data_IF_251692524552
#
_entry.id   IF_251692524552
#
_cell.length_a   1.000
_cell.length_b   1.000
_cell.length_c   1.000
_cell.angle_alpha   90.00
_cell.angle_beta   90.00
_cell.angle_gamma   90.00
#
_symmetry.space_group_name_H-M   'P 1'
#
loop_
_entity.id
_entity.type
_entity.pdbx_description
1 polymer ?
#
# COMPACT_ATOMS: atom_id res chain seq x y z
N UNK A 1 74.96 4.40 -25.05
CA UNK A 1 74.24 5.79 -24.43
C UNK A 1 72.87 6.11 -24.03
N UNK A 2 71.93 5.34 -24.89
CA UNK A 2 70.39 5.99 -24.83
C UNK A 2 69.76 5.68 -23.01
N UNK A 3 70.26 4.53 -22.86
CA UNK A 3 69.38 3.82 -21.41
C UNK A 3 69.34 5.33 -20.04
N UNK A 4 70.34 5.72 -19.65
CA UNK A 4 70.95 6.79 -19.06
C UNK A 4 69.91 7.70 -19.36
N UNK A 5 69.91 8.67 -20.24
CA UNK A 5 68.76 9.22 -20.99
C UNK A 5 67.24 9.30 -21.08
N UNK A 6 67.06 8.25 -20.91
CA UNK A 6 65.67 7.51 -20.56
C UNK A 6 65.28 7.72 -19.41
N UNK A 7 66.22 6.67 -18.11
CA UNK A 7 66.19 6.60 -16.56
C UNK A 7 66.09 8.12 -16.35
N UNK A 8 66.73 8.83 -16.59
CA UNK A 8 66.52 10.38 -15.97
C UNK A 8 65.22 11.27 -16.65
N UNK A 9 65.03 10.83 -17.97
CA UNK A 9 63.73 11.81 -18.48
C UNK A 9 62.51 10.88 -17.53
N UNK A 10 62.67 9.41 -17.14
CA UNK A 10 61.37 9.14 -16.52
C UNK A 10 61.52 9.90 -14.90
N UNK A 11 62.32 9.60 -14.59
CA UNK A 11 62.67 10.68 -12.98
C UNK A 11 62.12 11.87 -12.64
N UNK A 12 62.54 12.51 -14.07
CA UNK A 12 62.39 13.99 -14.33
C UNK A 12 60.63 13.83 -13.98
N UNK A 13 60.03 13.29 -15.04
CA UNK A 13 58.48 12.75 -15.49
C UNK A 13 58.03 12.89 -14.34
N UNK A 14 58.27 11.67 -13.02
CA UNK A 14 57.76 10.98 -11.93
C UNK A 14 57.81 12.03 -10.69
N UNK A 15 58.61 13.13 -10.77
CA UNK A 15 59.20 14.02 -9.86
C UNK A 15 57.81 15.61 -10.55
N UNK A 16 57.33 15.39 -11.40
CA UNK A 16 56.93 16.88 -11.99
C UNK A 16 55.30 15.70 -11.47
N UNK A 17 54.95 15.05 -12.10
CA UNK A 17 53.66 14.49 -11.69
C UNK A 17 53.35 14.15 -10.22
N UNK A 18 54.48 14.09 -9.46
CA UNK A 18 54.10 13.54 -7.97
C UNK A 18 53.91 15.53 -7.27
N UNK A 19 54.29 16.65 -8.11
CA UNK A 19 54.07 18.18 -7.80
C UNK A 19 53.10 18.34 -8.06
N UNK A 20 52.15 17.90 -9.44
CA UNK A 20 50.91 18.08 -10.12
C UNK A 20 49.77 17.42 -8.78
N UNK A 21 50.70 16.28 -8.58
CA UNK A 21 49.47 15.98 -7.47
C UNK A 21 49.32 15.94 -6.11
N UNK A 22 50.02 16.50 -5.44
CA UNK A 22 50.12 17.44 -4.71
C UNK A 22 49.76 18.60 -4.59
N UNK A 23 49.47 19.43 -5.32
CA UNK A 23 49.12 20.69 -5.72
C UNK A 23 47.82 20.43 -6.16
N UNK A 24 47.40 19.42 -6.81
CA UNK A 24 45.45 18.95 -6.97
C UNK A 24 44.94 18.76 -5.74
N UNK A 25 45.74 17.57 -5.05
CA UNK A 25 45.44 17.38 -3.60
C UNK A 25 44.86 18.40 -2.38
N UNK A 26 46.00 19.23 -2.67
CA UNK A 26 46.02 20.34 -1.79
C UNK A 26 44.41 21.71 -2.54
N UNK A 27 44.77 21.85 -3.39
CA UNK A 27 43.62 22.56 -4.45
C UNK A 27 42.35 21.66 -3.89
N UNK A 28 42.07 20.29 -3.93
CA UNK A 28 40.77 19.68 -3.24
C UNK A 28 40.68 19.79 -2.24
N UNK A 29 41.45 19.75 -0.87
CA UNK A 29 41.15 20.02 0.45
C UNK A 29 40.61 21.97 0.42
N UNK A 30 41.32 22.76 -0.10
CA UNK A 30 40.42 23.73 -0.43
C UNK A 30 39.10 24.07 -1.15
N UNK A 31 39.18 23.59 -1.71
CA UNK A 31 37.90 23.37 -2.26
C UNK A 31 36.51 22.96 -0.77
N UNK A 32 37.20 21.31 -0.52
CA UNK A 32 36.56 20.75 0.37
C UNK A 32 35.58 21.62 1.64
N UNK A 33 37.13 22.44 2.18
CA UNK A 33 36.76 23.90 3.05
C UNK A 33 36.07 24.38 3.04
N UNK A 34 35.86 25.31 1.52
CA UNK A 34 35.23 26.41 1.19
C UNK A 34 33.91 26.57 0.70
N UNK A 35 33.62 24.79 0.75
CA UNK A 35 32.55 24.23 0.33
C UNK A 35 31.63 23.93 1.79
N UNK A 36 32.21 23.48 2.74
CA UNK A 36 31.65 22.97 4.16
C UNK A 36 31.17 24.43 5.14
N UNK A 37 32.68 25.36 4.48
CA UNK A 37 32.05 26.86 5.38
C UNK A 37 31.13 27.24 4.53
N UNK A 38 30.41 27.07 3.45
CA UNK A 38 29.72 28.10 3.00
C UNK A 38 28.10 27.01 3.35
N UNK A 39 28.13 25.63 4.07
CA UNK A 39 27.17 25.28 4.22
C UNK A 39 26.83 25.17 5.87
N UNK A 40 27.95 25.86 6.50
CA UNK A 40 27.64 26.23 8.52
C UNK A 40 27.60 27.75 8.52
N UNK A 41 27.57 28.63 7.63
CA UNK A 41 27.62 30.12 7.69
C UNK A 41 26.09 30.63 7.22
N UNK A 42 25.66 30.43 7.99
CA UNK A 42 24.17 31.52 7.98
C UNK A 42 24.60 33.13 7.67
N UNK A 43 24.12 33.53 6.75
CA UNK A 43 24.21 35.09 6.38
C UNK A 43 24.13 35.69 7.45
N UNK A 44 24.98 36.38 7.66
CA UNK A 44 25.59 37.16 8.83
C UNK A 44 26.01 38.64 8.12
N UNK A 45 25.20 39.41 8.75
CA UNK A 45 25.68 40.76 9.22
C UNK A 45 27.27 41.23 9.18
N UNK A 46 28.22 41.47 7.98
CA UNK A 46 29.08 41.78 8.41
C UNK A 46 29.59 42.95 9.14
N UNK A 47 29.92 43.38 10.55
CA UNK A 47 30.26 44.82 11.01
C UNK A 47 31.00 45.26 9.94
N UNK A 48 31.25 46.82 10.30
CA UNK A 48 32.29 48.05 9.45
C UNK A 48 33.53 47.38 9.30
N UNK A 49 33.97 47.08 10.84
CA UNK A 49 35.64 46.64 11.37
C UNK A 49 35.98 45.86 10.53
N UNK A 50 35.10 44.65 9.83
CA UNK A 50 35.43 43.47 9.10
C UNK A 50 35.42 43.99 7.19
N UNK A 51 35.37 44.51 7.62
CA UNK A 51 34.89 45.22 5.49
C UNK A 51 36.76 45.87 5.76
N UNK A 52 37.19 46.71 6.14
CA UNK A 52 38.52 47.47 6.92
C UNK A 52 39.79 46.19 6.15
N UNK A 53 39.24 45.01 7.37
CA UNK A 53 40.23 43.96 7.13
C UNK A 53 40.15 43.19 5.53
N UNK A 54 38.96 42.97 5.27
CA UNK A 54 38.68 42.27 4.00
C UNK A 54 39.51 42.52 2.93
N UNK A 55 39.55 44.37 2.62
CA UNK A 55 40.37 44.85 1.59
C UNK A 55 42.40 45.03 2.40
N UNK A 56 42.64 45.15 3.59
CA UNK A 56 43.42 44.64 3.48
C UNK A 56 43.98 43.22 3.52
N UNK A 57 43.29 42.71 3.77
CA UNK A 57 43.96 41.35 3.05
C UNK A 57 43.66 40.92 1.78
N UNK A 58 42.94 41.37 1.41
CA UNK A 58 42.76 41.48 -0.46
C UNK A 58 44.56 42.28 -0.82
N UNK A 59 44.54 43.32 -0.41
CA UNK A 59 45.62 44.13 -0.85
C UNK A 59 46.90 43.67 -0.09
N UNK A 60 46.85 42.83 0.69
CA UNK A 60 48.43 42.06 1.28
C UNK A 60 48.44 40.80 0.50
N UNK A 61 47.45 40.66 -0.70
CA UNK A 61 47.46 39.34 -1.15
C UNK A 61 47.84 39.79 -2.83
N UNK A 62 47.70 40.74 -3.40
CA UNK A 62 48.06 41.45 -4.44
C UNK A 62 49.79 41.99 -4.22
N UNK A 63 49.98 42.01 -3.48
CA UNK A 63 51.81 42.58 -3.20
C UNK A 63 51.92 41.32 -2.62
N UNK A 64 51.52 40.26 -2.53
CA UNK A 64 52.17 38.94 -2.68
C UNK A 64 52.40 38.74 -3.97
N UNK A 65 51.30 38.25 -4.96
CA UNK A 65 51.12 38.06 -6.23
C UNK A 65 52.40 38.89 -6.81
N UNK A 66 52.30 40.29 -6.72
CA UNK A 66 53.37 40.86 -7.71
C UNK A 66 54.96 40.80 -7.11
N UNK A 67 55.06 40.55 -5.96
CA UNK A 67 56.82 40.48 -5.91
C UNK A 67 56.72 38.67 -6.08
N UNK A 68 56.78 37.62 -6.34
CA UNK A 68 56.18 36.82 -6.67
C UNK A 68 56.38 36.28 -8.05
N UNK A 69 55.51 37.29 -8.64
CA UNK A 69 55.68 37.06 -10.67
C UNK A 69 57.01 37.17 -10.63
N UNK A 70 57.52 38.69 -9.78
CA UNK A 70 59.06 39.01 -10.49
C UNK A 70 60.34 38.11 -10.38
N UNK A 71 59.72 37.24 -9.05
CA UNK A 71 60.96 35.91 -9.15
C UNK A 71 60.62 34.73 -9.64
N UNK A 72 59.31 34.74 -10.49
CA UNK A 72 58.98 33.70 -11.60
C UNK A 72 58.92 32.40 -10.82
N UNK A 73 58.50 32.33 -9.60
CA UNK A 73 58.07 31.43 -8.35
C UNK A 73 56.31 31.22 -7.74
N UNK A 74 55.84 31.52 -8.89
CA UNK A 74 53.94 31.36 -8.77
C UNK A 74 53.81 30.42 -8.38
N UNK A 75 54.13 29.43 -8.98
CA UNK A 75 53.65 27.87 -8.70
C UNK A 75 53.56 27.23 -7.05
N UNK A 76 54.69 28.48 -6.34
CA UNK A 76 54.70 28.09 -5.10
C UNK A 76 53.66 28.63 -3.87
N UNK A 77 53.04 29.94 -4.74
CA UNK A 77 51.81 30.19 -4.08
C UNK A 77 50.28 29.83 -4.27
N UNK A 78 50.22 29.12 -5.62
CA UNK A 78 48.99 29.20 -6.46
C UNK A 78 47.79 28.57 -5.15
N UNK A 79 47.91 27.38 -4.32
CA UNK A 79 47.16 27.33 -3.73
C UNK A 79 46.54 28.28 -3.04
N UNK A 80 47.48 29.06 -2.38
CA UNK A 80 47.28 30.12 -1.48
C UNK A 80 46.34 31.46 -2.16
N UNK A 81 46.81 31.46 -3.27
CA UNK A 81 45.58 32.36 -4.71
C UNK A 81 44.44 31.64 -4.97
N UNK A 82 44.83 30.48 -5.17
CA UNK A 82 42.95 29.95 -5.18
C UNK A 82 42.13 29.83 -3.97
N UNK A 83 42.73 29.51 -2.69
CA UNK A 83 41.93 30.15 -2.19
C UNK A 83 41.98 31.39 -2.03
N UNK A 84 42.25 32.29 -1.58
CA UNK A 84 41.67 33.77 -1.43
C UNK A 84 40.49 33.86 -2.94
N UNK A 85 40.90 33.29 -3.85
CA UNK A 85 39.84 33.62 -4.87
C UNK A 85 38.35 32.58 -5.04
N UNK A 86 38.49 31.92 -4.38
CA UNK A 86 37.68 31.09 -3.82
C UNK A 86 36.67 31.83 -2.38
N UNK A 87 37.71 32.26 -1.93
CA UNK A 87 37.19 33.23 -0.45
C UNK A 87 36.24 34.72 -0.81
N UNK A 88 36.43 35.05 -2.18
CA UNK A 88 35.88 36.48 -2.69
C UNK A 88 34.83 36.25 -3.82
N UNK A 89 34.30 34.89 -3.88
CA UNK A 89 32.70 34.69 -4.16
C UNK A 89 31.62 34.39 -3.68
N UNK A 90 30.51 34.22 -3.66
CA UNK A 90 29.61 34.43 -2.72
C UNK A 90 29.61 33.83 -1.69
N UNK A 91 29.12 34.05 -0.45
CA UNK A 91 29.38 33.54 0.60
C UNK A 91 30.97 33.56 1.17
N UNK A 92 31.89 34.03 0.42
CA UNK A 92 32.96 33.94 0.82
C UNK A 92 33.38 35.22 1.95
N UNK A 93 34.51 33.98 2.54
CA UNK A 93 35.16 35.07 4.17
C UNK A 93 35.37 36.50 3.81
N UNK A 94 35.84 36.51 2.70
CA UNK A 94 36.19 37.83 1.51
C UNK A 94 35.25 38.36 0.62
N UNK A 95 33.81 38.09 0.34
CA UNK A 95 32.68 38.49 -0.01
C UNK A 95 32.35 39.31 0.57
N UNK A 96 32.05 40.90 -0.15
CA UNK A 96 31.04 41.35 0.23
C UNK A 96 30.27 41.57 -0.84
N UNK A 97 28.64 42.00 -0.08
CA UNK A 97 27.52 42.33 -0.81
C UNK A 97 27.00 43.79 -1.26
N UNK A 98 26.31 44.07 -2.10
CA UNK A 98 26.16 45.78 -2.24
C UNK A 98 25.00 45.92 -1.08
N UNK A 99 24.47 44.41 -0.40
CA UNK A 99 23.48 45.27 0.60
C UNK A 99 23.71 45.14 1.60
N UNK A 100 24.64 44.72 1.39
CA UNK A 100 26.01 44.77 3.09
C UNK A 100 26.97 45.74 3.14
N UNK A 101 26.91 46.52 2.21
CA UNK A 101 28.54 47.71 2.31
C UNK A 101 27.33 49.05 1.77
N UNK A 102 28.09 50.37 2.23
CA UNK A 102 27.31 51.20 1.61
C UNK A 102 28.26 51.65 0.50
N UNK A 103 27.61 52.39 -0.67
CA UNK A 103 27.69 52.54 -2.07
C UNK A 103 29.15 52.66 -2.69
N UNK A 104 30.03 53.73 -1.70
CA UNK A 104 31.14 53.96 -1.49
C UNK A 104 32.29 52.45 -0.99
N UNK A 105 32.20 52.20 -0.31
CA UNK A 105 33.09 51.41 0.45
C UNK A 105 32.52 50.01 -0.29
N UNK A 106 31.61 49.47 -1.24
CA UNK A 106 31.52 48.36 -2.38
C UNK A 106 32.53 48.63 -3.50
N UNK A 107 32.20 49.89 -3.86
CA UNK A 107 33.46 50.54 -5.05
C UNK A 107 34.57 50.32 -4.57
N UNK A 108 35.21 50.92 -4.02
CA UNK A 108 36.48 50.39 -3.07
C UNK A 108 36.91 48.95 -2.62
N UNK A 109 35.81 48.28 -2.19
CA UNK A 109 36.04 46.65 -2.39
C UNK A 109 36.20 46.21 -3.71
N UNK A 110 35.40 46.39 -4.97
CA UNK A 110 35.13 46.13 -6.18
C UNK A 110 36.39 46.42 -6.89
N UNK A 111 37.21 47.75 -6.62
CA UNK A 111 38.54 47.80 -7.12
C UNK A 111 39.57 47.13 -6.73
N UNK A 112 39.55 47.08 -5.45
CA UNK A 112 40.64 45.92 -4.72
C UNK A 112 40.14 44.43 -4.87
N UNK A 113 39.20 43.89 -5.12
CA UNK A 113 39.02 42.88 -5.96
C UNK A 113 39.15 42.31 -7.18
N UNK A 114 38.96 43.38 -7.98
CA UNK A 114 39.44 43.16 -9.57
C UNK A 114 40.69 43.36 -9.94
N UNK A 115 41.40 44.00 -9.26
CA UNK A 115 43.04 44.05 -9.19
C UNK A 115 43.53 42.70 -8.66
N UNK A 116 43.06 41.70 -7.66
CA UNK A 116 43.53 40.45 -7.29
C UNK A 116 42.84 39.72 -8.19
N UNK A 117 41.68 39.54 -8.92
CA UNK A 117 41.51 38.74 -10.33
C UNK A 117 42.16 39.06 -11.28
N UNK A 118 42.86 39.85 -11.59
CA UNK A 118 43.45 40.02 -12.78
C UNK A 118 45.17 39.67 -12.98
N UNK A 119 45.52 40.09 -11.54
CA UNK A 119 46.61 39.17 -11.03
C UNK A 119 46.56 38.19 -10.71
N UNK A 120 45.53 37.45 -10.48
CA UNK A 120 45.38 36.21 -10.53
C UNK A 120 45.45 35.33 -11.71
N UNK A 121 44.55 36.12 -12.53
CA UNK A 121 44.79 35.48 -13.83
C UNK A 121 45.93 35.77 -15.11
N UNK A 122 46.46 36.74 -14.60
CA UNK A 122 47.74 36.87 -15.18
C UNK A 122 48.67 36.16 -14.74
N UNK A 123 48.68 35.82 -13.49
CA UNK A 123 49.66 34.83 -12.91
C UNK A 123 49.48 33.26 -13.45
N UNK A 124 48.67 32.88 -13.64
CA UNK A 124 47.98 31.68 -13.85
C UNK A 124 48.40 32.01 -15.59
N UNK A 125 48.57 32.78 -16.41
CA UNK A 125 49.00 32.91 -17.76
C UNK A 125 50.33 33.16 -17.67
N UNK A 126 50.71 32.97 -17.15
CA UNK A 126 52.80 33.15 -16.91
C UNK A 126 53.20 32.09 -16.79
N UNK A 127 51.87 30.69 -16.01
CA UNK A 127 52.70 29.77 -15.66
C UNK A 127 53.07 29.22 -17.01
N UNK A 128 54.41 28.55 -17.49
CA UNK A 128 54.77 27.89 -18.46
C UNK A 128 54.52 26.10 -18.45
N UNK A 129 53.67 26.04 -17.30
CA UNK A 129 53.34 24.64 -16.90
C UNK A 129 51.80 24.58 -17.24
N UNK A 130 51.54 23.91 -18.57
CA UNK A 130 50.00 23.70 -18.86
C UNK A 130 48.79 23.35 -18.24
N UNK A 131 49.78 22.07 -17.41
CA UNK A 131 49.13 21.16 -16.44
C UNK A 131 48.56 21.57 -15.06
N UNK A 132 49.25 22.72 -14.68
CA UNK A 132 48.88 22.78 -13.77
C UNK A 132 47.76 24.04 -13.76
N UNK A 133 47.58 24.30 -14.89
CA UNK A 133 46.88 25.86 -15.60
C UNK A 133 45.37 24.92 -15.32
N UNK A 134 45.63 23.47 -16.22
CA UNK A 134 44.09 23.01 -16.18
C UNK A 134 43.36 22.18 -14.94
N UNK A 135 44.74 22.28 -13.70
CA UNK A 135 44.17 21.35 -12.95
C UNK A 135 43.21 22.46 -12.12
N UNK A 136 44.31 24.03 -12.39
CA UNK A 136 43.27 25.03 -11.51
C UNK A 136 42.22 25.54 -12.17
N UNK A 137 41.87 25.02 -13.30
CA UNK A 137 40.22 25.28 -13.94
C UNK A 137 39.49 24.24 -13.83
N UNK A 138 39.87 23.08 -13.61
CA UNK A 138 39.20 21.86 -13.53
C UNK A 138 38.83 22.44 -11.77
N UNK A 139 39.24 22.24 -10.65
CA UNK A 139 39.06 22.61 -9.58
C UNK A 139 38.31 24.36 -9.33
N UNK A 140 37.75 25.20 -10.56
CA UNK A 140 37.34 26.06 -10.21
C UNK A 140 35.84 25.30 -10.96
N UNK A 141 35.61 25.08 -11.88
CA UNK A 141 34.96 24.65 -12.24
C UNK A 141 33.88 23.37 -11.56
N UNK A 142 34.31 22.51 -10.77
CA UNK A 142 34.25 21.55 -9.81
C UNK A 142 33.44 22.41 -8.61
N UNK A 143 34.85 23.19 -8.19
CA UNK A 143 33.81 24.63 -7.15
C UNK A 143 32.14 25.00 -7.31
N UNK A 144 32.33 25.67 -8.56
CA UNK A 144 30.68 26.31 -9.03
C UNK A 144 29.93 25.30 -9.78
N UNK A 145 30.30 23.99 -9.92
CA UNK A 145 29.13 22.60 -9.75
C UNK A 145 28.63 22.39 -8.40
N UNK A 146 29.51 21.99 -7.58
CA UNK A 146 29.11 21.54 -6.26
C UNK A 146 28.63 22.75 -5.56
N UNK A 147 28.87 23.83 -5.56
CA UNK A 147 28.43 25.58 -5.04
C UNK A 147 26.82 25.86 -5.24
N UNK A 148 26.60 25.22 -6.72
CA UNK A 148 25.54 25.23 -6.96
C UNK A 148 24.16 24.16 -6.38
N UNK A 149 24.66 22.81 -6.49
CA UNK A 149 24.14 21.91 -5.49
C UNK A 149 23.84 22.54 -3.76
N UNK A 150 24.80 23.14 -3.85
CA UNK A 150 24.54 23.58 -2.29
C UNK A 150 23.73 24.56 -1.82
N UNK A 151 23.69 25.39 -2.88
CA UNK A 151 22.40 26.35 -3.02
C UNK A 151 20.75 25.63 -3.12
N UNK A 152 21.52 24.97 -3.81
CA UNK A 152 19.70 24.45 -4.57
C UNK A 152 19.62 23.05 -3.22
N UNK A 153 20.55 22.86 -2.36
CA UNK A 153 20.43 22.02 -1.08
C UNK A 153 19.59 22.89 -0.19
N UNK A 154 20.12 24.33 0.30
CA UNK A 154 19.98 25.15 0.70
C UNK A 154 18.27 25.96 1.15
N UNK A 155 17.78 25.94 -0.56
CA UNK A 155 16.90 25.92 -0.80
C UNK A 155 15.56 24.87 -0.25
N UNK A 156 16.14 23.62 -0.57
CA UNK A 156 15.27 22.14 -0.42
C UNK A 156 15.13 22.46 1.51
N UNK A 157 16.32 22.35 1.93
CA UNK A 157 16.44 22.45 3.60
C UNK A 157 15.42 23.40 4.27
N UNK A 158 15.59 24.69 3.92
CA UNK A 158 14.61 25.81 4.06
C UNK A 158 13.28 25.38 3.76
N UNK A 159 12.03 24.59 2.68
CA UNK A 159 11.03 24.47 2.25
C UNK A 159 11.34 23.42 3.11
N UNK A 160 12.08 22.40 3.26
CA UNK A 160 11.56 21.30 4.43
C UNK A 160 11.19 22.00 5.91
N UNK A 161 12.12 22.73 6.26
CA UNK A 161 12.23 23.47 7.71
C UNK A 161 10.12 24.53 7.47
N UNK A 162 10.18 25.07 6.55
CA UNK A 162 8.60 25.54 6.21
C UNK A 162 7.68 24.52 6.49
N UNK A 163 7.58 23.61 5.99
CA UNK A 163 6.65 22.29 5.53
C UNK A 163 6.97 21.99 7.24
N UNK A 164 7.59 21.47 8.10
CA UNK A 164 7.72 20.82 9.19
C UNK A 164 7.13 22.35 9.99
N UNK A 165 7.60 23.60 10.17
CA UNK A 165 6.71 24.04 10.72
C UNK A 165 5.11 24.67 10.71
N UNK A 166 4.73 24.58 9.09
CA UNK A 166 3.28 24.64 8.95
C UNK A 166 2.64 22.97 9.78
N UNK A 167 3.33 21.81 9.42
CA UNK A 167 2.60 20.57 10.34
C UNK A 167 3.11 21.07 11.84
N UNK A 168 3.63 21.88 12.07
CA UNK A 168 3.83 21.75 13.88
C UNK A 168 2.40 22.75 14.27
N UNK A 169 1.99 24.04 13.26
CA UNK A 169 1.15 24.67 13.60
C UNK A 169 -0.22 23.79 13.55
N UNK A 170 -0.55 23.19 12.30
CA UNK A 170 -1.60 22.60 12.65
C UNK A 170 -1.95 21.96 13.69
N UNK A 171 -3.04 22.12 14.20
CA UNK A 171 -3.82 21.64 15.73
C UNK A 171 -3.76 20.13 15.18
N UNK A 172 -3.34 18.98 16.15
CA UNK A 172 -3.47 18.16 16.41
C UNK A 172 -4.89 17.07 16.86
N UNK A 173 -5.79 17.15 15.72
CA UNK A 173 -6.72 16.57 15.78
C UNK A 173 -7.30 15.10 16.45
N UNK A 174 -7.94 15.03 17.71
CA UNK A 174 -8.74 13.79 18.20
C UNK A 174 -9.83 13.52 17.41
N UNK A 175 -10.01 12.87 15.87
CA UNK A 175 -11.46 12.38 15.32
C UNK A 175 -11.32 12.14 16.25
N UNK A 176 -13.68 12.90 16.10
CA UNK A 176 -14.48 12.42 16.94
C UNK A 176 -14.98 11.35 15.92
N UNK A 177 -14.99 11.34 14.81
CA UNK A 177 -15.70 10.63 13.59
C UNK A 177 -14.59 10.57 12.63
N UNK A 178 -15.48 9.32 11.58
CA UNK A 178 -14.49 9.13 10.21
C UNK A 178 -13.90 10.55 9.20
N UNK A 179 -14.85 11.44 8.99
CA UNK A 179 -15.02 12.16 8.42
C UNK A 179 -13.77 13.48 8.72
N UNK A 180 -13.97 13.70 9.75
CA UNK A 180 -12.84 14.22 10.57
C UNK A 180 -11.54 13.60 10.66
N UNK A 181 -11.31 12.69 10.57
CA UNK A 181 -10.21 11.78 10.29
C UNK A 181 -9.78 11.37 8.74
N UNK A 182 -10.95 11.72 8.09
CA UNK A 182 -10.06 11.67 6.38
C UNK A 182 -10.18 13.11 6.02
N UNK A 183 -10.91 14.13 6.61
CA UNK A 183 -10.52 15.19 6.18
C UNK A 183 -9.96 15.77 6.49
N UNK A 184 -8.77 15.68 7.69
CA UNK A 184 -7.41 16.26 8.54
C UNK A 184 -6.65 15.53 7.90
N UNK A 185 -6.44 14.25 7.24
CA UNK A 185 -5.73 13.10 6.36
C UNK A 185 -5.07 13.91 5.17
N UNK A 186 -6.02 14.48 4.48
CA UNK A 186 -6.10 15.12 3.22
C UNK A 186 -5.73 16.60 3.69
N UNK A 187 -5.86 17.30 4.31
CA UNK A 187 -5.07 18.29 5.03
C UNK A 187 -3.37 18.20 5.23
N UNK A 188 -2.93 17.51 5.35
CA UNK A 188 -1.75 17.02 5.62
C UNK A 188 -0.88 16.06 4.16
N UNK A 189 -1.98 15.42 3.74
CA UNK A 189 -1.17 14.46 2.53
C UNK A 189 -0.62 15.55 1.75
N UNK A 190 -1.13 16.63 1.20
CA UNK A 190 0.31 17.90 0.39
C UNK A 190 1.56 18.25 0.73
N UNK A 191 1.53 17.89 2.43
CA UNK A 191 3.10 18.19 2.85
C UNK A 191 3.93 16.80 2.86
N UNK A 192 3.06 15.64 2.40
CA UNK A 192 3.58 14.39 2.39
C UNK A 192 4.29 14.21 1.06
N UNK A 193 3.55 14.77 0.28
CA UNK A 193 3.74 14.39 -1.04
C UNK A 193 4.68 15.62 -1.33
N UNK A 194 4.89 16.88 -1.18
CA UNK A 194 6.20 17.42 -1.05
C UNK A 194 7.21 17.15 -0.47
N UNK A 195 7.43 16.24 0.68
CA UNK A 195 8.02 15.50 1.38
C UNK A 195 8.92 14.58 0.76
N UNK A 196 7.98 13.84 -0.20
CA UNK A 196 8.89 12.95 -1.14
C UNK A 196 9.72 13.39 -2.34
N UNK A 197 8.77 14.57 -2.79
CA UNK A 197 9.50 14.86 -3.93
C UNK A 197 11.24 15.76 -3.52
N UNK A 198 11.42 16.48 -2.19
CA UNK A 198 12.20 16.56 -2.09
C UNK A 198 12.72 15.22 -1.71
N UNK A 199 12.60 14.04 -0.92
CA UNK A 199 13.30 12.89 -0.74
C UNK A 199 14.15 12.42 -2.23
N UNK A 200 13.50 12.16 -2.80
CA UNK A 200 13.76 11.88 -4.37
C UNK A 200 14.58 12.39 -4.81
N UNK A 201 14.90 14.04 -4.98
CA UNK A 201 15.93 14.44 -5.17
C UNK A 201 17.35 14.57 -4.11
N UNK A 202 16.99 14.61 -3.10
CA UNK A 202 17.83 14.09 -2.23
C UNK A 202 18.51 12.65 -2.30
N UNK A 203 18.20 11.68 -3.16
CA UNK A 203 18.50 10.15 -3.15
C UNK A 203 19.28 10.13 -4.24
N UNK A 204 19.22 11.56 -5.56
CA UNK A 204 19.80 11.78 -6.78
C UNK A 204 21.45 12.48 -6.08
N UNK A 205 21.47 13.26 -5.47
CA UNK A 205 22.79 14.00 -5.04
C UNK A 205 23.01 13.64 -3.74
N UNK A 206 22.59 12.18 -3.23
CA UNK A 206 23.53 11.52 -1.57
C UNK A 206 24.65 11.06 -1.50
N UNK A 207 24.97 10.87 -3.17
CA UNK A 207 26.78 10.38 -3.07
C UNK A 207 27.49 11.35 -3.58
N UNK A 208 27.30 12.48 -3.73
CA UNK A 208 28.05 13.92 -3.91
C UNK A 208 29.00 13.63 -2.94
N UNK A 209 30.54 13.80 -3.52
CA UNK A 209 31.85 13.62 -2.17
C UNK A 209 32.34 14.71 -1.86
N UNK A 210 31.78 16.26 -2.34
CA UNK A 210 32.14 17.19 -1.47
C UNK A 210 31.01 18.20 -1.16
N UNK A 211 30.48 17.71 -0.92
CA UNK A 211 28.91 17.85 -0.65
C UNK A 211 27.97 17.30 0.68
N UNK A 212 28.94 16.48 1.23
CA UNK A 212 28.35 15.57 2.56
C UNK A 212 27.92 16.92 3.36
N UNK A 213 28.46 16.94 3.82
CA UNK A 213 27.85 17.88 4.87
C UNK A 213 26.85 18.46 4.67
N UNK A 214 26.56 19.25 3.31
CA UNK A 214 24.74 20.24 3.18
C UNK A 214 24.13 18.63 2.81
N UNK A 215 24.27 17.58 2.72
CA UNK A 215 23.29 16.32 2.27
C UNK A 215 23.16 16.00 3.50
N UNK A 216 23.66 15.69 4.74
CA UNK A 216 23.40 15.14 6.01
C UNK A 216 22.43 16.22 6.66
N UNK A 217 22.71 17.64 6.63
CA UNK A 217 22.09 18.80 7.15
C UNK A 217 20.29 18.29 6.41
N UNK A 218 20.40 18.42 4.88
CA UNK A 218 19.25 18.14 4.34
C UNK A 218 18.50 16.60 4.83
N UNK A 219 19.22 15.96 4.87
CA UNK A 219 18.64 14.50 5.67
C UNK A 219 17.94 14.36 6.63
N UNK A 220 18.74 15.59 7.96
CA UNK A 220 17.83 15.41 9.44
C UNK A 220 17.11 16.01 9.43
N UNK A 221 17.39 17.46 8.42
CA UNK A 221 15.74 17.95 8.40
C UNK A 221 14.67 17.13 7.24
N UNK A 222 14.67 16.56 6.63
CA UNK A 222 13.96 15.51 6.08
C UNK A 222 13.24 14.75 7.05
N UNK A 223 14.32 13.84 7.71
CA UNK A 223 13.88 12.76 8.94
C UNK A 223 13.12 13.92 10.03
N UNK A 224 13.27 14.63 10.30
CA UNK A 224 12.78 15.80 11.60
C UNK A 224 11.38 16.24 10.76
N UNK A 225 10.90 16.12 9.36
CA UNK A 225 9.46 16.31 9.04
C UNK A 225 8.51 15.31 9.28
N UNK A 226 9.60 14.62 8.17
CA UNK A 226 8.82 13.18 8.29
C UNK A 226 8.35 12.59 9.72
N UNK A 227 9.36 12.50 10.84
CA UNK A 227 8.35 12.56 12.09
C UNK A 227 7.12 13.35 12.62
N UNK A 228 7.56 15.04 12.36
CA UNK A 228 6.80 15.72 12.42
C UNK A 228 4.98 14.85 11.91
N UNK A 229 5.27 14.64 10.38
CA UNK A 229 4.05 14.54 9.57
C UNK A 229 3.37 13.14 10.65
N UNK A 230 4.27 11.68 11.02
CA UNK A 230 4.15 10.99 11.30
C UNK A 230 3.01 11.13 12.40
N UNK A 231 3.91 11.97 13.68
CA UNK A 231 3.31 12.31 14.54
C UNK A 231 1.78 13.30 14.66
N UNK A 232 1.28 13.92 13.92
CA UNK A 232 0.46 14.53 14.01
C UNK A 232 -0.61 13.60 12.99
N UNK A 233 -0.58 12.93 11.90
CA UNK A 233 -1.27 11.72 11.68
C UNK A 233 -1.21 10.32 12.00
N UNK A 234 -0.69 9.99 13.34
CA UNK A 234 -1.32 8.49 13.89
C UNK A 234 -2.27 8.48 14.53
N UNK A 235 -2.71 9.68 15.26
CA UNK A 235 -4.11 9.62 15.55
C UNK A 235 -5.35 9.43 15.22
N UNK A 236 -5.08 9.81 13.57
CA UNK A 236 -6.37 9.61 12.86
C UNK A 236 -6.14 8.38 11.89
N UNK A 237 -4.95 8.03 11.41
CA UNK A 237 -4.72 6.76 11.11
C UNK A 237 -5.10 5.71 12.24
N UNK A 238 -4.61 5.93 13.19
CA UNK A 238 -5.06 4.82 14.39
C UNK A 238 -6.77 4.90 14.24
N UNK A 239 -7.48 5.58 14.64
CA UNK A 239 -9.24 5.94 14.38
C UNK A 239 -9.08 5.03 13.03
N UNK A 240 -9.44 5.70 12.00
CA UNK A 240 -9.73 4.60 10.95
C UNK A 240 -9.02 3.56 11.10
N UNK A 241 -8.20 2.36 11.14
CA UNK A 241 -7.80 1.50 11.62
C UNK A 241 -8.55 0.87 12.78
N UNK A 242 -9.06 1.25 13.77
CA UNK A 242 -9.66 1.07 14.78
C UNK A 242 -11.05 0.69 13.96
N UNK A 243 -11.80 1.36 13.69
CA UNK A 243 -13.08 1.30 12.67
C UNK A 243 -13.21 0.37 12.01
N UNK A 244 -11.97 0.25 10.91
CA UNK A 244 -11.86 -1.36 10.49
C UNK A 244 -11.82 -2.69 10.80
N UNK A 245 -10.94 -2.79 11.61
CA UNK A 245 -10.33 -3.70 12.68
C UNK A 245 -12.00 -3.95 13.68
N UNK A 246 -12.63 -2.84 14.06
CA UNK A 246 -14.06 -3.42 14.88
C UNK A 246 -14.85 -3.73 13.83
N UNK A 247 -15.09 -3.49 12.49
CA UNK A 247 -16.24 -4.08 11.48
C UNK A 247 -15.58 -5.84 11.10
N UNK A 248 -14.35 -5.52 11.04
CA UNK A 248 -13.78 -7.14 11.27
C UNK A 248 -14.00 -8.11 12.21
N UNK A 249 -13.64 -7.28 13.21
CA UNK A 249 -14.17 -8.17 14.83
C UNK A 249 -15.72 -8.73 15.12
N UNK A 250 -16.93 -7.63 14.23
CA UNK A 250 -17.85 -7.62 14.31
C UNK A 250 -18.34 -9.19 12.94
N UNK A 251 -17.74 -8.85 11.94
CA UNK A 251 -17.66 -10.70 10.95
C UNK A 251 -17.64 -11.86 11.92
N UNK A 252 -16.16 -11.36 13.01
CA UNK A 252 -15.43 -13.05 13.28
C UNK A 252 -16.14 -13.03 14.22
N UNK A 253 -17.39 -12.57 14.93
CA UNK A 253 -18.62 -13.06 15.82
C UNK A 253 -19.60 -13.41 15.36
N UNK A 254 -19.93 -12.98 14.11
CA UNK A 254 -21.16 -13.24 13.53
C UNK A 254 -21.19 -14.70 13.33
N UNK A 255 -21.99 -15.12 13.54
CA UNK A 255 -22.14 -16.72 12.80
C UNK A 255 -22.52 -17.06 11.39
N UNK A 256 -21.74 -17.68 11.04
CA UNK A 256 -21.63 -18.26 9.25
C UNK A 256 -22.93 -18.84 9.29
N UNK A 257 -24.27 -18.64 8.61
CA UNK A 257 -25.54 -18.97 8.09
C UNK A 257 -25.57 -18.03 6.61
N UNK A 258 -26.21 -18.64 6.03
CA UNK A 258 -26.82 -17.89 4.68
C UNK A 258 -27.90 -16.79 5.25
N UNK A 259 -28.34 -16.49 6.40
CA UNK A 259 -29.13 -15.02 6.58
C UNK A 259 -28.19 -14.07 6.90
N UNK A 260 -26.89 -14.11 7.01
CA UNK A 260 -25.79 -12.94 6.48
C UNK A 260 -24.75 -13.12 6.03
N UNK A 261 -25.24 -13.90 4.98
CA UNK A 261 -24.74 -13.16 3.56
C UNK A 261 -24.41 -11.84 3.09
N UNK A 262 -25.20 -11.28 3.51
CA UNK A 262 -25.42 -9.66 2.78
C UNK A 262 -24.80 -8.61 4.07
N UNK A 263 -24.74 -9.23 5.11
CA UNK A 263 -24.20 -8.17 6.05
C UNK A 263 -22.60 -8.95 6.22
N UNK A 264 -22.26 -10.14 6.07
CA UNK A 264 -21.17 -10.27 5.38
C UNK A 264 -20.13 -9.57 4.18
N UNK A 265 -21.20 -9.17 3.18
CA UNK A 265 -20.98 -8.56 1.73
C UNK A 265 -20.63 -7.06 1.98
N UNK A 266 -21.76 -6.17 3.12
CA UNK A 266 -21.54 -5.12 3.15
C UNK A 266 -20.59 -4.73 4.30
N UNK A 267 -20.09 -5.59 5.02
CA UNK A 267 -18.64 -5.45 6.00
C UNK A 267 -17.59 -5.37 5.00
N UNK A 268 -17.63 -6.43 4.24
CA UNK A 268 -16.41 -6.62 3.67
C UNK A 268 -16.66 -5.23 2.21
N UNK A 269 -17.27 -4.33 1.88
CA UNK A 269 -17.50 -3.21 1.27
C UNK A 269 -17.04 -2.01 2.26
N UNK A 270 -17.27 -2.11 3.40
CA UNK A 270 -16.84 -1.06 4.27
C UNK A 270 -15.29 -1.15 4.19
N UNK A 271 -14.90 -2.44 4.19
CA UNK A 271 -13.39 -2.71 4.20
C UNK A 271 -12.71 -2.25 3.28
N UNK A 272 -13.49 -2.47 2.03
CA UNK A 272 -12.18 -2.06 1.09
C UNK A 272 -12.70 -0.74 0.74
N UNK A 273 -13.41 0.09 0.84
CA UNK A 273 -13.30 1.87 1.69
C UNK A 273 -12.54 1.96 2.34
N UNK A 274 -11.97 1.66 3.67
CA UNK A 274 -10.97 1.25 4.20
C UNK A 274 -9.45 1.30 3.55
N UNK A 275 -9.79 0.35 3.43
CA UNK A 275 -8.44 0.04 1.78
C UNK A 275 -8.01 0.89 1.56
N UNK A 276 -9.22 1.82 0.67
CA UNK A 276 -8.97 2.56 -0.71
C UNK A 276 -8.20 3.87 -0.12
N UNK A 277 -8.94 4.43 1.23
CA UNK A 277 -8.43 5.86 1.94
C UNK A 277 -6.93 5.30 2.68
N UNK A 278 -6.71 4.11 2.93
CA UNK A 278 -4.89 3.58 2.86
C UNK A 278 -3.98 3.93 1.81
N UNK A 279 -5.17 3.57 0.50
CA UNK A 279 -3.94 3.36 -0.68
C UNK A 279 -3.72 5.00 -0.63
N UNK A 280 -4.71 5.80 -1.00
CA UNK A 280 -4.47 6.81 -1.03
C UNK A 280 -3.81 7.91 -0.38
N UNK A 281 -3.59 7.58 0.68
CA UNK A 281 -2.54 8.03 1.46
C UNK A 281 -0.87 7.47 1.35
N UNK A 282 -0.67 6.36 0.99
CA UNK A 282 0.05 5.41 0.62
C UNK A 282 1.00 4.90 2.11
N UNK A 283 -0.03 3.80 2.65
CA UNK A 283 0.12 3.55 3.70
C UNK A 283 -0.11 1.92 3.90
N UNK A 284 1.18 1.48 2.99
CA UNK A 284 0.88 0.07 2.85
C UNK A 284 0.68 -0.70 3.77
N UNK A 285 1.06 -0.42 4.98
CA UNK A 285 0.95 -1.79 5.91
C UNK A 285 -0.67 -1.66 6.43
N UNK A 286 -0.71 -0.66 6.79
CA UNK A 286 -2.64 -0.92 7.25
C UNK A 286 -3.08 -1.58 5.92
N UNK A 287 -3.04 -1.17 4.53
CA UNK A 287 -3.76 -1.48 3.74
C UNK A 287 -3.56 -2.82 3.06
N UNK A 288 -2.14 -3.14 4.12
CA UNK A 288 -2.03 -5.12 3.70
C UNK A 288 -2.65 -5.55 4.83
N UNK A 289 -2.76 -5.28 6.11
CA UNK A 289 -3.62 -5.85 6.76
C UNK A 289 -5.31 -5.94 6.94
N UNK A 290 -5.61 -4.88 5.71
CA UNK A 290 -7.01 -4.99 5.61
C UNK A 290 -7.21 -5.79 4.61
N UNK A 291 -6.28 -6.12 3.58
CA UNK A 291 -6.43 -6.87 2.51
C UNK A 291 -6.70 -8.46 3.09
N UNK A 292 -5.91 -8.34 4.38
CA UNK A 292 -5.99 -10.03 5.08
C UNK A 292 -7.08 -10.02 5.61
N UNK A 293 -8.06 -9.03 5.73
CA UNK A 293 -9.59 -9.19 6.38
C UNK A 293 -9.98 -9.54 5.07
N UNK A 294 -9.80 -9.10 4.38
CA UNK A 294 -11.02 -9.24 3.16
C UNK A 294 -11.00 -10.85 2.74
N UNK A 295 -9.65 -11.16 2.44
CA UNK A 295 -9.38 -12.73 2.35
C UNK A 295 -10.10 -13.49 3.25
N UNK A 296 -10.38 -13.24 4.18
CA UNK A 296 -10.82 -13.66 5.15
C UNK A 296 -12.28 -13.58 5.00
N UNK A 297 -13.03 -13.00 4.91
CA UNK A 297 -14.35 -12.77 4.67
C UNK A 297 -14.72 -13.16 3.30
N UNK A 298 -13.79 -12.97 2.13
CA UNK A 298 -13.89 -13.83 1.02
C UNK A 298 -14.30 -15.16 0.52
N UNK A 299 -13.16 -15.83 1.80
CA UNK A 299 -13.19 -17.49 1.95
C UNK A 299 -14.81 -18.01 2.96
N UNK A 300 -15.49 -16.93 3.66
CA UNK A 300 -16.57 -17.37 3.79
C UNK A 300 -17.75 -17.14 3.18
N UNK A 301 -17.58 -15.79 2.55
CA UNK A 301 -18.50 -15.73 1.28
C UNK A 301 -18.72 -16.62 0.44
N UNK A 302 -17.75 -17.11 -0.22
CA UNK A 302 -17.72 -18.29 -1.07
C UNK A 302 -18.35 -19.50 -0.67
N UNK A 303 -18.11 -19.82 0.72
CA UNK A 303 -18.54 -21.10 1.04
C UNK A 303 -19.93 -20.80 1.31
N UNK A 304 -20.41 -19.63 1.61
CA UNK A 304 -21.45 -19.77 2.31
C UNK A 304 -22.55 -19.50 0.44
N UNK A 305 -21.98 -19.04 -0.16
CA UNK A 305 -22.74 -19.04 -2.13
C UNK A 305 -22.63 -20.97 -2.29
N UNK A 306 -21.44 -21.64 -1.72
CA UNK A 306 -21.43 -22.71 -2.70
C UNK A 306 -22.67 -23.63 -1.80
N UNK A 307 -22.66 -23.44 -0.41
CA UNK A 307 -23.67 -23.83 0.44
C UNK A 307 -25.29 -23.35 -0.15
N UNK A 308 -25.57 -22.52 -0.15
CA UNK A 308 -26.96 -21.99 -1.37
C UNK A 308 -26.88 -22.82 -2.28
N UNK A 309 -26.10 -23.02 -2.88
CA UNK A 309 -26.09 -23.14 -4.82
C UNK A 309 -26.28 -25.25 -4.23
N UNK A 310 -25.54 -25.51 -3.22
CA UNK A 310 -25.69 -27.11 -2.91
C UNK A 310 -27.47 -27.02 -2.72
N UNK A 311 -27.67 -26.40 -1.60
CA UNK A 311 -29.41 -26.25 -1.24
C UNK A 311 -30.20 -26.25 -2.28
N UNK A 312 -30.00 -24.95 -3.80
CA UNK A 312 -31.27 -25.02 -4.32
C UNK A 312 -30.77 -26.45 -5.52
N UNK A 313 -29.46 -26.99 -5.52
CA UNK A 313 -29.92 -28.11 -6.29
C UNK A 313 -30.14 -29.21 -5.56
N UNK A 314 -30.07 -29.35 -4.20
CA UNK A 314 -31.02 -30.45 -3.47
C UNK A 314 -32.40 -30.00 -3.53
N UNK A 315 -32.93 -29.08 -3.16
CA UNK A 315 -34.43 -28.70 -3.40
C UNK A 315 -34.88 -29.13 -5.21
N UNK A 316 -33.95 -28.61 -5.74
CA UNK A 316 -34.24 -29.15 -7.27
C UNK A 316 -34.74 -30.13 -7.46
N UNK A 317 -33.26 -31.42 -6.85
CA UNK A 317 -33.71 -32.43 -7.33
C UNK A 317 -35.14 -33.20 -6.82
N UNK A 318 -34.80 -32.35 -5.33
CA UNK A 318 -36.23 -33.06 -4.55
C UNK A 318 -37.60 -32.68 -5.40
N UNK A 319 -37.84 -31.55 -5.68
CA UNK A 319 -39.13 -30.84 -6.54
C UNK A 319 -39.06 -32.41 -8.08
N UNK A 320 -37.96 -32.24 -8.43
CA UNK A 320 -37.88 -33.45 -9.79
C UNK A 320 -38.25 -34.45 -9.68
N UNK A 321 -37.97 -35.34 -8.21
CA UNK A 321 -37.97 -36.42 -8.18
C UNK A 321 -40.17 -36.60 -7.65
N UNK A 322 -40.50 -35.60 -6.93
CA UNK A 322 -41.36 -35.47 -6.70
C UNK A 322 -42.52 -35.66 -7.73
N UNK A 323 -41.91 -34.01 -8.30
CA UNK A 323 -42.57 -34.54 -10.07
C UNK A 323 -42.58 -35.90 -10.85
N UNK A 324 -41.51 -36.38 -10.91
CA UNK A 324 -41.62 -37.76 -11.68
C UNK A 324 -42.21 -38.56 -11.11
N UNK A 325 -42.39 -39.05 -9.63
CA UNK A 325 -43.01 -39.60 -8.71
C UNK A 325 -44.74 -39.54 -9.07
N UNK A 326 -44.81 -38.20 -9.31
CA UNK A 326 -46.04 -37.70 -9.83
C UNK A 326 -46.65 -38.43 -10.98
N UNK A 327 -46.40 -38.05 -12.06
CA UNK A 327 -45.84 -38.78 -13.38
C UNK A 327 -46.20 -39.82 -13.70
N UNK A 328 -45.19 -40.98 -13.03
CA UNK A 328 -45.35 -41.99 -13.04
C UNK A 328 -46.62 -42.65 -12.26
N UNK A 329 -46.78 -42.11 -11.04
CA UNK A 329 -48.06 -42.62 -10.67
C UNK A 329 -49.21 -42.69 -11.15
N UNK A 330 -49.37 -41.44 -11.76
CA UNK A 330 -50.69 -41.05 -13.16
C UNK A 330 -50.35 -41.90 -14.01
N UNK A 331 -49.03 -42.16 -14.71
CA UNK A 331 -48.84 -43.13 -15.89
C UNK A 331 -49.59 -44.92 -15.59
N UNK A 332 -49.25 -45.21 -14.59
CA UNK A 332 -49.71 -46.46 -13.89
C UNK A 332 -51.05 -46.40 -14.00
N UNK A 333 -51.88 -45.54 -13.90
CA UNK A 333 -53.35 -45.19 -13.44
C UNK A 333 -53.69 -45.18 -15.22
N UNK A 334 -52.88 -44.32 -16.12
CA UNK A 334 -53.60 -44.51 -17.24
C UNK A 334 -53.42 -46.07 -18.00
N UNK A 335 -52.47 -46.25 -17.59
CA UNK A 335 -51.90 -47.77 -17.99
C UNK A 335 -53.17 -48.88 -17.30
N UNK A 336 -53.55 -48.60 -16.52
CA UNK A 336 -55.03 -49.43 -15.59
C UNK A 336 -56.08 -49.09 -16.16
N UNK A 337 -56.63 -47.55 -16.92
CA UNK A 337 -57.64 -47.18 -17.78
C UNK A 337 -57.58 -47.83 -18.96
N UNK A 338 -56.69 -48.29 -19.47
CA UNK A 338 -56.03 -48.72 -20.80
C UNK A 338 -56.45 -50.24 -20.78
N UNK A 339 -55.71 -50.98 -19.63
CA UNK A 339 -56.15 -52.72 -19.27
C UNK A 339 -57.33 -52.79 -19.26
N UNK A 340 -58.41 -51.85 -18.86
CA UNK A 340 -59.41 -51.78 -18.22
C UNK A 340 -60.14 -51.91 -19.95
N UNK A 341 -60.05 -51.01 -20.73
CA UNK A 341 -61.05 -50.74 -22.08
C UNK A 341 -60.21 -51.98 -23.30
N UNK A 342 -59.47 -52.32 -22.85
CA UNK A 342 -59.23 -53.60 -23.53
C UNK A 342 -59.57 -55.05 -22.89
N UNK A 343 -60.23 -54.88 -21.92
CA UNK A 343 -61.35 -56.15 -21.01
C UNK A 343 -60.44 -56.97 -20.48
N UNK A 344 -58.94 -56.17 -20.33
CA UNK A 344 -57.98 -57.65 -19.49
C UNK A 344 -58.26 -57.71 -18.37
N UNK A 345 -58.99 -56.79 -17.47
CA UNK A 345 -59.35 -56.93 -16.17
C UNK A 345 -60.62 -57.47 -15.90
N UNK A 346 -60.77 -58.97 -16.57
CA UNK A 346 -62.03 -59.28 -16.05
C UNK A 346 -62.72 -60.30 -15.00
N UNK A 347 -61.18 -61.00 -14.50
CA UNK A 347 -61.18 -61.78 -12.76
C UNK A 347 -61.35 -60.98 -12.16
N UNK A 348 -62.66 -60.92 -10.85
CA UNK A 348 -62.60 -60.47 -9.85
C UNK A 348 -61.44 -60.41 -9.26
N UNK A 349 -60.44 -60.97 -8.99
CA UNK A 349 -59.53 -61.00 -8.19
C UNK A 349 -58.75 -59.72 -9.09
N UNK A 350 -58.28 -59.66 -10.04
CA UNK A 350 -57.64 -58.59 -11.03
C UNK A 350 -58.23 -57.05 -10.46
N UNK A 351 -59.69 -57.35 -11.00
CA UNK A 351 -61.00 -55.90 -10.55
C UNK A 351 -60.60 -55.12 -8.98
N UNK A 352 -59.98 -56.62 -8.11
CA UNK A 352 -60.23 -55.92 -6.60
C UNK A 352 -58.70 -55.74 -6.45
N UNK A 353 -57.38 -56.26 -7.15
CA UNK A 353 -56.10 -55.58 -7.07
C UNK A 353 -56.24 -54.52 -7.37
N UNK A 354 -56.52 -53.89 -9.34
CA UNK A 354 -56.43 -52.71 -9.36
C UNK A 354 -57.05 -51.34 -8.66
N UNK A 355 -58.39 -51.62 -8.40
CA UNK A 355 -58.99 -51.07 -7.15
C UNK A 355 -57.93 -50.52 -5.94
N UNK A 356 -57.20 -51.55 -5.40
CA UNK A 356 -56.22 -51.00 -4.24
C UNK A 356 -55.17 -50.30 -4.91
N UNK A 357 -55.16 -50.89 -6.45
CA UNK A 357 -53.88 -49.80 -6.61
C UNK A 357 -54.27 -48.61 -7.24
N UNK A 358 -55.37 -48.27 -7.60
CA UNK A 358 -56.02 -47.03 -7.82
C UNK A 358 -56.40 -46.02 -6.89
N UNK A 359 -57.18 -46.45 -5.39
CA UNK A 359 -57.17 -46.07 -4.16
C UNK A 359 -55.63 -45.42 -3.67
N UNK A 360 -54.64 -46.51 -4.10
CA UNK A 360 -53.18 -45.90 -3.44
C UNK A 360 -52.85 -44.78 -4.65
N UNK A 361 -52.82 -44.83 -5.80
CA UNK A 361 -52.27 -43.57 -6.72
C UNK A 361 -53.00 -42.50 -6.50
N UNK A 362 -54.05 -42.80 -5.91
CA UNK A 362 -55.23 -41.58 -5.75
C UNK A 362 -54.31 -40.63 -4.38
N UNK A 363 -54.29 -41.53 -3.51
CA UNK A 363 -53.88 -40.95 -2.24
C UNK A 363 -52.69 -40.51 -2.30
N UNK A 364 -51.60 -40.90 -2.78
CA UNK A 364 -50.32 -40.36 -3.49
C UNK A 364 -50.21 -39.09 -4.03
N UNK A 365 -51.25 -38.87 -4.94
CA UNK A 365 -51.48 -37.57 -5.92
C UNK A 365 -52.05 -36.40 -5.20
N UNK A 366 -52.97 -36.83 -3.79
CA UNK A 366 -54.11 -35.73 -3.07
C UNK A 366 -52.48 -35.23 -2.03
N UNK A 367 -51.97 -36.41 -1.77
CA UNK A 367 -50.42 -35.77 -1.12
C UNK A 367 -49.76 -34.88 -1.22
N UNK A 368 -49.55 -35.12 -2.74
CA UNK A 368 -48.41 -34.05 -3.31
C UNK A 368 -49.59 -32.74 -4.14
N UNK A 369 -50.67 -32.88 -3.49
CA UNK A 369 -51.51 -31.62 -3.96
C UNK A 369 -51.95 -31.57 -5.49
N UNK A 370 -51.67 -33.00 -6.27
CA UNK A 370 -52.14 -32.63 -8.03
C UNK A 370 -54.30 -33.53 -7.75
N UNK A 371 -54.83 -32.47 -6.73
CA UNK A 371 -56.26 -32.50 -6.98
C UNK A 371 -56.94 -33.01 -8.12
N UNK A 372 -57.05 -32.12 -9.34
CA UNK A 372 -57.18 -32.37 -10.63
C UNK A 372 -56.90 -34.30 -10.99
N UNK A 373 -55.79 -34.38 -10.64
CA UNK A 373 -55.02 -35.76 -11.71
C UNK A 373 -55.80 -37.04 -10.51
N UNK A 374 -55.80 -37.12 -9.04
CA UNK A 374 -56.40 -38.07 -8.62
C UNK A 374 -57.89 -37.69 -8.69
N UNK A 375 -59.06 -36.22 -8.95
CA UNK A 375 -60.42 -36.13 -9.28
C UNK A 375 -60.69 -37.50 -10.42
N UNK A 376 -59.37 -37.47 -11.78
CA UNK A 376 -59.73 -38.04 -12.71
C UNK A 376 -59.98 -39.73 -12.33
N UNK A 377 -58.89 -40.25 -11.28
CA UNK A 377 -58.46 -41.30 -10.81
C UNK A 377 -60.33 -41.89 -9.88
N UNK A 378 -60.67 -40.79 -9.51
CA UNK A 378 -61.80 -41.20 -8.32
C UNK A 378 -62.87 -41.42 -9.34
N UNK A 379 -63.27 -40.61 -10.64
CA UNK A 379 -63.61 -40.34 -11.78
C UNK A 379 -64.06 -41.97 -12.61
N UNK A 380 -62.62 -42.51 -12.62
CA UNK A 380 -62.71 -43.40 -13.57
C UNK A 380 -63.11 -45.10 -12.80
N UNK A 381 -62.92 -44.62 -11.09
CA UNK A 381 -63.48 -45.29 -10.13
C UNK A 381 -65.29 -46.35 -9.92
N UNK A 382 -65.38 -44.53 -10.03
CA UNK A 382 -66.67 -44.20 -10.27
C UNK A 382 -67.70 -44.74 -11.36
N UNK A 383 -67.10 -44.46 -12.45
CA UNK A 383 -67.71 -44.72 -13.92
C UNK A 383 -67.56 -45.94 -14.38
N UNK A 384 -66.67 -46.73 -13.85
CA UNK A 384 -66.46 -48.67 -14.01
C UNK A 384 -67.00 -49.36 -13.13
N UNK A 385 -67.47 -48.99 -11.92
CA UNK A 385 -67.96 -49.54 -11.23
C UNK A 385 -67.21 -50.69 -10.63
N UNK A 386 -65.82 -50.84 -10.58
CA UNK A 386 -64.70 -51.37 -10.27
C UNK A 386 -65.09 -51.77 -8.60
N UNK A 387 -65.87 -50.72 -8.08
CA UNK A 387 -66.07 -50.48 -6.69
C UNK A 387 -66.98 -51.42 -6.35
N UNK A 388 -68.47 -51.41 -7.05
CA UNK A 388 -69.16 -52.40 -7.02
C UNK A 388 -69.03 -53.62 -6.44
N UNK A 389 -69.44 -53.61 -5.56
CA UNK A 389 -69.12 -55.37 -5.26
C UNK A 389 -70.37 -56.34 -5.83
N UNK A 390 -69.95 -57.56 -7.29
CA UNK A 390 -70.77 -58.22 -7.33
C UNK A 390 -71.91 -58.71 -6.00
N UNK A 391 -72.82 -58.27 -5.60
CA UNK A 391 -73.60 -59.26 -4.33
C UNK A 391 -74.40 -60.56 -4.77
N UNK A 392 -73.37 -61.50 -4.54
CA UNK A 392 -73.57 -62.88 -5.02
C UNK A 392 -73.06 -63.75 -4.24
N UNK A 393 -72.60 -63.62 -2.79
CA UNK A 393 -72.14 -65.08 -1.83
C UNK A 393 -71.84 -64.08 -0.43
N UNK A 394 -72.91 -64.72 0.04
CA UNK A 394 -72.45 -64.72 1.73
C UNK A 394 -71.14 -66.11 1.76
N UNK A 395 -69.97 -65.55 2.29
CA UNK A 395 -68.97 -66.88 2.87
C UNK A 395 -67.92 -66.20 3.84
N UNK A 396 -68.26 -66.19 4.78
CA UNK A 396 -67.23 -66.92 6.11
C UNK A 396 -65.93 -66.05 6.34
N UNK A 397 -66.09 -65.24 7.18
CA UNK A 397 -64.52 -65.51 8.30
C UNK A 397 -63.36 -65.14 7.27
N UNK A 398 -63.01 -63.52 7.73
CA UNK A 398 -61.30 -63.85 7.16
C UNK A 398 -60.64 -63.25 8.46
N UNK A 399 -59.70 -63.84 9.28
CA UNK A 399 -59.01 -63.91 10.48
C UNK A 399 -57.84 -62.33 10.12
N UNK A 400 -58.39 -61.30 10.14
CA UNK A 400 -57.43 -59.96 9.56
C UNK A 400 -56.76 -59.51 11.13
N UNK A 401 -56.17 -59.58 11.10
CA UNK A 401 -55.30 -59.09 12.39
C UNK A 401 -55.65 -57.84 12.34
N UNK A 402 -55.96 -57.44 13.27
CA UNK A 402 -56.62 -55.77 13.77
C UNK A 402 -55.10 -55.59 14.72
N UNK A 403 -54.56 -54.54 13.20
CA UNK A 403 -53.13 -53.89 13.90
C UNK A 403 -53.34 -52.81 15.47
N UNK A 404 -54.93 -52.64 15.29
CA UNK A 404 -55.37 -51.37 16.45
C UNK A 404 -55.32 -52.03 17.89
N UNK A 405 -55.93 -53.39 17.81
CA UNK A 405 -55.67 -54.04 18.84
C UNK A 405 -53.57 -54.72 19.47
N UNK A 406 -53.08 -55.22 18.08
CA UNK A 406 -51.32 -55.05 18.42
C UNK A 406 -50.76 -53.88 18.52
N UNK A 407 -51.53 -52.80 18.47
CA UNK A 407 -50.93 -51.42 18.61
C UNK A 407 -51.15 -51.05 20.39
N UNK A 408 -52.31 -51.35 20.55
CA UNK A 408 -53.14 -51.34 21.96
C UNK A 408 -52.56 -51.98 23.35
N UNK A 409 -51.86 -53.00 22.47
CA UNK A 409 -51.00 -53.96 23.55
C UNK A 409 -49.24 -54.39 23.78
N UNK A 410 -49.06 -53.59 22.88
CA UNK A 410 -47.28 -53.31 22.20
C UNK A 410 -47.09 -52.14 22.77
N UNK A 411 -47.80 -50.81 23.13
CA UNK A 411 -47.91 -49.62 24.03
C UNK A 411 -47.36 -49.62 25.13
N UNK A 412 -47.96 -50.23 25.75
CA UNK A 412 -47.62 -50.40 27.44
C UNK A 412 -46.88 -50.98 27.93
N UNK A 413 -46.36 -52.21 26.79
CA UNK A 413 -45.16 -53.09 26.90
C UNK A 413 -43.76 -52.32 26.55
N UNK A 414 -44.04 -51.44 25.45
CA UNK A 414 -42.96 -50.57 25.11
C UNK A 414 -43.05 -49.72 25.83
N UNK A 415 -43.29 -48.89 26.98
CA UNK A 415 -43.28 -48.01 27.86
C UNK A 415 -42.77 -48.25 29.23
N UNK A 416 -43.04 -49.79 29.26
CA UNK A 416 -42.62 -50.13 30.56
C UNK A 416 -40.90 -50.85 30.21
N UNK A 417 -40.64 -51.39 29.47
CA UNK A 417 -39.14 -51.29 28.63
C UNK A 417 -38.45 -50.13 28.78
N UNK A 418 -38.74 -49.24 28.27
CA UNK A 418 -38.19 -47.73 28.12
C UNK A 418 -37.91 -47.09 29.60
N UNK A 419 -38.90 -47.49 30.75
CA UNK A 419 -38.84 -46.89 31.92
C UNK A 419 -37.74 -48.06 32.78
N UNK A 420 -37.79 -49.37 32.41
CA UNK A 420 -36.69 -50.09 32.98
C UNK A 420 -35.70 -50.08 32.28
N UNK A 421 -35.18 -49.37 31.32
CA UNK A 421 -33.94 -49.31 30.70
C UNK A 421 -33.72 -47.55 31.30
N UNK A 422 -34.64 -47.02 31.23
CA UNK A 422 -34.12 -45.43 32.01
C UNK A 422 -33.86 -45.56 33.40
N UNK A 423 -34.17 -46.71 34.56
CA UNK A 423 -34.13 -47.10 35.87
C UNK A 423 -32.60 -47.61 35.80
N UNK A 424 -32.46 -48.72 34.82
CA UNK A 424 -30.97 -48.86 34.98
C UNK A 424 -29.71 -47.80 34.61
N UNK A 425 -29.73 -47.08 33.34
CA UNK A 425 -28.93 -46.33 33.21
C UNK A 425 -28.92 -45.08 34.63
N UNK A 426 -29.63 -44.86 35.61
CA UNK A 426 -29.79 -44.05 36.20
C UNK A 426 -29.57 -44.87 37.93
N UNK A 427 -28.72 -45.80 37.88
CA UNK A 427 -28.17 -46.82 38.85
C UNK A 427 -26.41 -46.77 38.08
#
# INVERSE_FOLDING_TARGET
MCWISSIWLLSKYMKIEKKHQKIENELDMIVRSELNRRVSQKPGNKDFSQKNTINQALESKNRQIVEIHHKGKVSNILPSMFSCWLQTREQGSLYLSAEETGEQSFKEYQNVKGRFETLFAASLMALADKELISIVKNKQKLFYDNYSIIREISVLTMTVKNIRKEINMTESVKPQDEEAAVSYLKEIAPFKADLQVIESRYIEIKEADYIEEAVKKLHGEIHSAAKSIDEKTQNALKYLFDQANQIFHTYKSTPASLKNLELFTAQKQELLRYSGIFDSINDIERKSKIEGFLLSIDKTVKNQQDELLKQKKHEARLLEKSQNEINETYNRFLEIKEMYSQGNLTAEAQQKNALAKLVKYRDILIANGQRIMARDIERFINSTGISKKNTGAASEHSEDFDYKKGFQILLPVTILLLLAVFIMIIK
#
